data_IF_448106976151
#
_entry.id   IF_448106976151
#
_cell.length_a   1.000
_cell.length_b   1.000
_cell.length_c   1.000
_cell.angle_alpha   90.00
_cell.angle_beta   90.00
_cell.angle_gamma   90.00
#
_symmetry.space_group_name_H-M   'P 1'
#
loop_
_entity.id
_entity.type
_entity.pdbx_description
1 polymer ?
#
# COMPACT_ATOMS: atom_id res chain seq x y z
N UNK A 1 20.06 7.62 13.46
CA UNK A 1 19.28 7.47 15.44
C UNK A 1 18.06 7.59 15.31
N UNK A 2 17.89 8.71 15.09
CA UNK A 2 15.94 9.01 15.25
C UNK A 2 15.17 8.03 14.54
N UNK A 3 15.43 7.65 13.40
CA UNK A 3 14.27 6.55 12.57
C UNK A 3 14.43 5.16 13.59
N UNK A 4 15.89 4.64 14.03
CA UNK A 4 15.72 3.41 15.13
C UNK A 4 14.66 3.56 16.05
N UNK A 5 15.06 4.84 16.72
CA UNK A 5 14.47 4.92 18.28
C UNK A 5 12.66 5.28 18.02
N UNK A 6 12.14 4.99 16.88
CA UNK A 6 10.79 5.87 16.35
C UNK A 6 10.30 3.83 16.44
N UNK A 7 11.26 3.64 15.17
CA UNK A 7 10.82 2.01 15.52
C UNK A 7 10.50 1.09 16.39
N UNK A 8 11.43 1.48 17.36
CA UNK A 8 11.46 0.71 18.68
C UNK A 8 10.50 1.08 19.47
N UNK A 9 10.07 2.17 19.23
CA UNK A 9 9.35 3.05 20.33
C UNK A 9 7.81 2.73 19.88
N UNK A 10 7.61 2.40 18.48
CA UNK A 10 6.60 1.99 17.66
C UNK A 10 6.60 0.08 18.04
N UNK A 11 7.26 -0.36 18.49
CA UNK A 11 7.50 -1.63 18.19
C UNK A 11 7.99 -2.56 16.83
N UNK A 12 8.46 -2.24 16.29
CA UNK A 12 8.40 -2.49 14.87
C UNK A 12 10.29 -3.02 14.84
N UNK A 13 10.51 -4.01 14.33
CA UNK A 13 11.62 -4.48 14.24
C UNK A 13 12.35 -3.71 13.47
N UNK A 14 13.50 -3.61 13.38
CA UNK A 14 14.38 -2.78 12.34
C UNK A 14 16.09 -3.30 12.58
N UNK A 15 16.40 -3.26 11.71
CA UNK A 15 18.14 -3.51 11.47
C UNK A 15 18.82 -2.40 10.65
N UNK A 16 19.97 -1.86 10.21
CA UNK A 16 20.74 -1.44 9.42
C UNK A 16 21.10 -2.44 8.57
N UNK A 17 21.24 -1.76 7.87
CA UNK A 17 21.70 -2.48 6.30
C UNK A 17 23.28 -2.17 5.85
N UNK A 18 23.80 -2.46 5.39
CA UNK A 18 25.17 -2.29 5.01
C UNK A 18 25.69 -2.85 4.08
N UNK A 19 24.23 -3.24 3.30
CA UNK A 19 24.88 -4.72 2.15
C UNK A 19 25.67 -4.07 0.94
N UNK A 20 25.40 -2.60 0.23
CA UNK A 20 25.96 -1.81 -0.30
C UNK A 20 27.61 -1.92 -0.83
N UNK A 21 27.87 -1.60 0.59
CA UNK A 21 29.60 -1.91 0.78
C UNK A 21 30.45 -2.90 1.63
N UNK A 22 29.46 -3.58 2.20
CA UNK A 22 29.89 -5.34 3.17
C UNK A 22 28.96 -6.39 2.59
N UNK A 23 28.65 -5.99 1.24
CA UNK A 23 27.87 -7.57 0.68
C UNK A 23 27.15 -8.10 1.94
N UNK A 24 27.22 -9.57 1.46
CA UNK A 24 26.00 -10.53 2.68
C UNK A 24 26.37 -10.11 3.78
N UNK A 25 27.85 -9.86 4.58
CA UNK A 25 28.04 -9.71 5.88
C UNK A 25 27.53 -8.19 6.29
N UNK A 26 27.11 -6.80 6.04
CA UNK A 26 26.42 -5.97 5.89
C UNK A 26 24.66 -6.30 6.10
N UNK A 27 24.48 -7.61 5.94
CA UNK A 27 22.87 -8.01 5.80
C UNK A 27 22.80 -8.83 7.20
N UNK A 28 23.49 -8.93 8.06
CA UNK A 28 23.22 -10.09 8.82
C UNK A 28 22.00 -9.85 9.85
N UNK A 29 22.15 -8.70 10.04
CA UNK A 29 21.34 -8.02 11.29
C UNK A 29 19.93 -7.92 10.38
N UNK A 30 19.62 -8.18 9.24
CA UNK A 30 18.30 -7.58 8.81
C UNK A 30 18.11 -8.99 8.23
N UNK A 31 18.80 -9.95 8.38
CA UNK A 31 18.35 -11.24 7.91
C UNK A 31 18.12 -11.89 9.17
N UNK A 32 18.74 -11.96 10.49
CA UNK A 32 18.42 -12.22 12.13
C UNK A 32 16.59 -11.74 12.15
N UNK A 33 16.79 -10.34 11.83
CA UNK A 33 15.34 -9.91 11.94
C UNK A 33 14.30 -10.64 10.95
N UNK A 34 14.29 -10.76 10.29
CA UNK A 34 13.51 -11.55 9.31
C UNK A 34 13.19 -12.98 9.75
N UNK A 35 14.17 -13.51 10.28
CA UNK A 35 14.39 -14.73 10.73
C UNK A 35 13.38 -14.61 11.86
N UNK A 36 13.47 -14.10 12.71
CA UNK A 36 12.22 -13.97 13.80
C UNK A 36 11.81 -13.85 13.63
N UNK A 37 10.79 -12.86 12.15
CA UNK A 37 9.85 -12.33 12.30
C UNK A 37 8.71 -13.59 11.74
N UNK A 38 9.83 -14.62 10.79
CA UNK A 38 9.26 -15.46 10.36
C UNK A 38 8.53 -16.47 11.31
N UNK A 39 10.31 -16.63 12.58
CA UNK A 39 9.50 -17.65 13.43
C UNK A 39 8.52 -17.49 14.77
N UNK A 40 8.26 -15.88 14.78
CA UNK A 40 7.75 -15.65 16.45
C UNK A 40 6.56 -15.14 16.10
N UNK A 41 5.95 -14.49 14.31
CA UNK A 41 5.19 -13.31 14.68
C UNK A 41 4.05 -14.31 14.15
N UNK A 42 2.87 -13.79 14.77
CA UNK A 42 1.86 -14.88 14.08
C UNK A 42 1.22 -13.98 12.37
N UNK A 43 0.91 -14.86 11.74
CA UNK A 43 0.76 -14.11 10.21
C UNK A 43 -1.17 -14.09 10.07
N UNK A 44 -1.70 -13.20 10.55
CA UNK A 44 -2.85 -13.00 9.99
C UNK A 44 -3.16 -12.36 8.80
N UNK A 45 -2.43 -12.95 7.57
CA UNK A 45 -3.23 -12.21 6.54
C UNK A 45 -3.93 -12.24 5.66
N UNK A 46 -4.87 -11.04 5.22
CA UNK A 46 -6.00 -10.91 4.76
C UNK A 46 -5.73 -10.15 3.50
N UNK A 47 -6.50 -10.53 2.24
CA UNK A 47 -6.85 -9.49 1.17
C UNK A 47 -7.40 -8.47 1.64
N UNK A 48 -6.60 -7.59 1.36
CA UNK A 48 -8.09 -6.10 1.52
C UNK A 48 -9.04 -5.74 1.18
N UNK A 49 -9.42 -6.21 0.29
CA UNK A 49 -11.07 -6.52 -0.20
C UNK A 49 -11.18 -8.51 -0.75
N UNK A 50 -12.62 -8.74 -0.91
CA UNK A 50 -12.88 -9.64 -1.26
C UNK A 50 -13.13 -9.29 -2.93
N UNK A 51 -13.54 -10.33 -3.86
CA UNK A 51 -13.26 -9.82 -5.46
C UNK A 51 -14.88 -9.62 -6.04
N UNK A 52 -15.65 -9.95 -4.99
CA UNK A 52 -17.21 -10.15 -5.57
C UNK A 52 -17.96 -8.44 -5.27
N UNK A 53 -16.98 -7.42 -4.52
CA UNK A 53 -17.83 -6.18 -4.17
C UNK A 53 -17.68 -5.53 -5.92
N UNK A 54 -17.99 -4.22 -6.21
CA UNK A 54 -18.02 -4.09 -7.50
C UNK A 54 -16.68 -3.06 -7.20
N UNK A 55 -15.99 -2.91 -9.05
CA UNK A 55 -15.48 -2.30 -9.55
C UNK A 55 -14.56 -1.02 -8.84
N UNK A 56 -15.90 -0.35 -8.37
CA UNK A 56 -15.46 1.13 -8.30
C UNK A 56 -15.25 1.12 -6.48
N UNK A 57 -15.76 0.18 -5.51
CA UNK A 57 -15.46 -0.04 -4.24
C UNK A 57 -14.57 -1.07 -4.10
N UNK A 58 -13.50 -1.32 -5.09
CA UNK A 58 -12.43 -2.36 -5.27
C UNK A 58 -11.40 -0.75 -5.09
N UNK A 59 -11.57 0.56 -5.30
CA UNK A 59 -10.82 1.37 -6.18
C UNK A 59 -11.04 1.89 -4.75
N UNK A 60 -12.41 2.19 -4.44
CA UNK A 60 -12.48 3.33 -3.09
C UNK A 60 -11.91 2.52 -1.77
N UNK A 61 -11.42 1.35 -1.70
CA UNK A 61 -11.05 0.60 -0.61
C UNK A 61 -9.42 0.80 -0.30
N UNK A 62 -8.82 0.84 -1.91
CA UNK A 62 -7.53 0.85 -1.86
C UNK A 62 -6.95 2.42 -1.76
N UNK A 63 -8.10 3.19 -2.51
CA UNK A 63 -7.53 4.87 -1.67
C UNK A 63 -8.04 5.18 -0.37
N UNK A 64 -8.84 4.50 0.32
CA UNK A 64 -9.18 5.09 1.72
C UNK A 64 -8.21 4.38 2.94
N UNK A 65 -7.89 2.73 2.45
CA UNK A 65 -7.20 1.78 3.24
C UNK A 65 -5.08 2.43 2.95
N UNK A 66 -5.08 1.98 1.56
CA UNK A 66 -3.98 2.07 1.86
C UNK A 66 -3.24 3.53 1.57
N UNK A 67 -3.78 4.39 0.53
CA UNK A 67 -3.65 5.89 0.32
C UNK A 67 -3.96 7.13 1.17
N UNK A 68 -4.58 6.19 2.23
CA UNK A 68 -5.72 7.35 3.67
C UNK A 68 -6.57 8.57 2.58
N UNK A 69 -7.03 8.34 1.28
CA UNK A 69 -7.33 9.48 0.75
C UNK A 69 -8.77 9.35 1.81
N UNK A 70 -10.07 10.80 1.20
CA UNK A 70 -10.78 11.32 2.63
C UNK A 70 -12.41 10.20 1.38
N UNK A 71 -11.74 10.73 -0.10
CA UNK A 71 -12.78 10.25 -1.17
C UNK A 71 -12.30 9.66 -2.43
N UNK A 72 -12.66 9.23 -3.41
CA UNK A 72 -12.43 9.34 -4.68
C UNK A 72 -13.38 10.30 -5.69
N UNK A 73 -13.52 10.39 -6.53
CA UNK A 73 -13.81 11.65 -7.79
C UNK A 73 -13.70 10.79 -8.79
N UNK A 74 -14.71 10.59 -9.48
CA UNK A 74 -14.77 10.13 -10.89
C UNK A 74 -15.91 10.79 -11.66
N UNK A 75 -15.40 10.99 -12.82
CA UNK A 75 -15.78 11.82 -13.89
C UNK A 75 -17.11 10.69 -14.44
N UNK A 76 -18.47 11.35 -14.78
CA UNK A 76 -19.66 10.11 -15.43
C UNK A 76 -19.04 9.45 -16.10
N UNK A 77 -18.22 10.00 -17.11
CA UNK A 77 -17.93 9.12 -18.25
C UNK A 77 -16.76 7.70 -17.90
N UNK A 78 -15.94 7.88 -16.92
CA UNK A 78 -15.38 6.62 -16.08
C UNK A 78 -16.36 5.55 -15.39
N UNK A 79 -17.45 6.49 -14.66
CA UNK A 79 -18.34 5.71 -14.45
C UNK A 79 -18.99 4.48 -15.03
N UNK A 80 -19.50 4.91 -16.51
CA UNK A 80 -19.76 4.06 -17.44
C UNK A 80 -19.18 3.42 -17.96
N UNK A 81 -17.84 3.36 -18.32
CA UNK A 81 -16.90 2.72 -18.50
C UNK A 81 -16.48 1.39 -17.40
N UNK A 82 -16.71 2.23 -16.34
CA UNK A 82 -16.54 0.69 -15.07
C UNK A 82 -18.24 -0.14 -15.69
N UNK A 83 -18.91 -0.11 -15.68
CA UNK A 83 -20.39 -0.37 -15.52
C UNK A 83 -20.03 -1.13 -17.18
N UNK A 84 -19.55 -1.24 -17.90
CA UNK A 84 -19.29 -1.40 -18.69
C UNK A 84 -18.76 -2.50 -19.20
N UNK A 85 -17.49 -2.61 -17.97
CA UNK A 85 -16.40 -3.50 -17.96
C UNK A 85 -16.86 -4.94 -17.23
N UNK A 86 -18.02 -4.48 -15.89
CA UNK A 86 -18.78 -5.40 -15.05
C UNK A 86 -19.77 -6.13 -16.34
N UNK A 87 -20.31 -5.22 -17.31
CA UNK A 87 -21.13 -6.00 -17.93
C UNK A 87 -20.62 -7.06 -19.10
N UNK A 88 -19.52 -7.11 -19.17
CA UNK A 88 -18.84 -7.96 -20.05
C UNK A 88 -18.18 -8.89 -19.21
N UNK A 89 -18.10 -9.07 -17.51
CA UNK A 89 -17.94 -10.54 -16.75
C UNK A 89 -16.59 -10.30 -16.22
N UNK A 90 -16.22 -9.13 -16.26
CA UNK A 90 -14.99 -8.74 -15.39
C UNK A 90 -15.08 -8.44 -14.29
N UNK A 91 -16.23 -8.19 -13.64
CA UNK A 91 -16.63 -7.51 -12.44
C UNK A 91 -15.38 -8.34 -11.43
N UNK A 92 -15.24 -9.24 -11.15
CA UNK A 92 -14.55 -10.09 -10.32
C UNK A 92 -13.20 -10.23 -10.29
N UNK A 93 -12.44 -9.09 -11.28
CA UNK A 93 -11.27 -9.16 -11.08
C UNK A 93 -10.23 -8.12 -10.09
N UNK A 94 -9.15 -8.35 -9.97
CA UNK A 94 -8.83 -7.22 -8.65
C UNK A 94 -8.63 -5.97 -10.19
N UNK A 95 -8.09 -4.89 -9.05
CA UNK A 95 -8.02 -3.37 -9.75
C UNK A 95 -6.42 -3.86 -9.67
N UNK A 96 -5.91 -2.57 -10.43
CA UNK A 96 -4.59 -2.06 -10.54
C UNK A 96 -4.58 -0.84 -10.88
N UNK A 97 -4.41 -0.03 -9.98
CA UNK A 97 -4.18 1.68 -9.84
C UNK A 97 -3.07 2.13 -10.27
N UNK A 98 -3.14 3.09 -11.58
CA UNK A 98 -2.27 3.90 -12.44
C UNK A 98 -2.12 5.22 -11.54
N UNK A 99 -1.18 5.46 -10.95
CA UNK A 99 -0.64 6.97 -10.70
C UNK A 99 0.80 7.01 -10.01
N UNK A 100 0.83 8.39 -9.64
CA UNK A 100 2.38 8.45 -9.15
C UNK A 100 2.73 8.07 -8.00
N UNK A 101 4.59 7.34 -8.35
CA UNK A 101 4.86 7.00 -6.85
C UNK A 101 5.50 7.83 -6.03
N UNK A 102 5.71 8.63 -6.41
CA UNK A 102 6.19 9.94 -5.64
C UNK A 102 5.43 10.39 -4.26
N UNK A 103 4.17 9.69 -4.37
CA UNK A 103 3.47 10.24 -2.86
C UNK A 103 2.25 9.78 -3.05
N UNK A 104 1.45 9.49 -1.97
CA UNK A 104 0.26 8.44 -1.32
C UNK A 104 -1.16 8.95 -1.88
N UNK A 105 -1.46 10.54 -2.51
CA UNK A 105 -1.74 11.04 -3.37
C UNK A 105 -1.35 10.73 -4.93
N UNK A 106 -2.55 11.53 -5.67
CA UNK A 106 -2.26 11.60 -7.29
C UNK A 106 -1.27 13.04 -7.75
N UNK A 107 -1.22 13.57 -6.03
CA UNK A 107 0.11 15.22 -6.31
C UNK A 107 1.48 14.36 -6.11
N UNK A 108 2.30 14.41 -6.96
CA UNK A 108 3.85 14.07 -7.05
C UNK A 108 4.40 15.04 -5.75
N UNK A 109 4.09 16.02 -5.66
CA UNK A 109 4.18 17.27 -4.52
C UNK A 109 4.05 17.08 -3.11
N UNK A 110 2.83 16.49 -2.84
CA UNK A 110 2.61 16.01 -1.85
C UNK A 110 3.09 14.77 -0.77
N UNK A 111 4.51 15.45 -0.49
CA UNK A 111 5.27 14.41 0.24
C UNK A 111 4.59 13.81 1.65
N UNK A 112 5.32 12.84 2.33
CA UNK A 112 5.26 12.47 3.39
C UNK A 112 3.89 11.43 3.79
N UNK A 113 2.94 11.81 4.85
CA UNK A 113 1.47 11.49 4.99
C UNK A 113 0.43 12.58 4.38
N UNK A 114 0.30 12.89 3.23
CA UNK A 114 -0.93 13.65 3.32
C UNK A 114 -1.89 13.16 3.43
N UNK A 115 -3.14 13.98 3.81
CA UNK A 115 -4.33 13.77 4.60
C UNK A 115 -5.65 14.80 3.92
N UNK A 116 -6.96 14.31 3.91
CA UNK A 116 -7.88 15.57 3.56
C UNK A 116 -8.06 15.17 1.94
N UNK A 117 -6.98 14.70 1.26
CA UNK A 117 -7.41 14.61 -0.15
C UNK A 117 -8.17 13.78 -0.82
N UNK A 118 -8.83 13.65 -2.03
CA UNK A 118 -9.53 13.04 -2.74
C UNK A 118 -8.67 12.69 -4.24
N UNK A 119 -8.89 11.38 -4.43
CA UNK A 119 -8.15 10.84 -5.48
C UNK A 119 -8.84 10.97 -6.82
N UNK A 120 -8.38 11.00 -7.84
CA UNK A 120 -9.32 11.53 -8.77
C UNK A 120 -8.75 10.50 -10.36
#
# INVERSE_FOLDING_TARGET
KKVLDLCLREKIRVALSEVYSKGGQGGVELAQEVLKAVDEDDSQFQYLYPLDIPLLEKIEVIAKKIYGASSVAMEGKIKRKIRRIEKKGFENLPVCIAKTQYSLSDDDEALGRPKDFTLI
#
